data_IF_723996750412
#
_entry.id   IF_723996750412
#
_cell.length_a   1.000
_cell.length_b   1.000
_cell.length_c   1.000
_cell.angle_alpha   90.00
_cell.angle_beta   90.00
_cell.angle_gamma   90.00
#
_symmetry.space_group_name_H-M   'P 1'
#
loop_
_entity.id
_entity.type
_entity.pdbx_description
1 polymer ?
#
# COMPACT_ATOMS: atom_id res chain seq x y z
N UNK A 1 -4.90 12.60 30.61
CA UNK A 1 -4.23 12.69 29.25
C UNK A 1 -4.90 12.21 27.86
N UNK A 2 -5.29 12.64 26.69
CA UNK A 2 -5.58 12.35 25.72
C UNK A 2 -4.68 11.66 24.67
N UNK A 3 -5.00 10.19 24.93
CA UNK A 3 -4.28 8.94 24.20
C UNK A 3 -4.09 9.73 23.02
N UNK A 4 -2.45 9.48 22.27
CA UNK A 4 -2.26 10.22 21.23
C UNK A 4 -2.87 9.00 19.74
N UNK A 5 -3.38 9.48 19.06
CA UNK A 5 -4.00 7.84 17.96
C UNK A 5 -2.81 7.81 17.49
N UNK A 6 -1.93 6.68 17.57
CA UNK A 6 -0.63 6.61 16.39
C UNK A 6 -0.91 5.86 15.08
N UNK A 7 -0.66 5.81 14.18
CA UNK A 7 -0.76 5.52 12.83
C UNK A 7 -0.91 3.75 12.63
N UNK A 8 -1.25 2.87 11.99
CA UNK A 8 -1.50 1.70 11.80
C UNK A 8 -0.52 1.13 10.52
N UNK A 9 0.55 0.66 10.52
CA UNK A 9 1.48 -0.50 9.18
C UNK A 9 0.66 -0.97 8.89
N UNK A 10 0.57 -1.63 7.70
CA UNK A 10 -0.44 -2.88 7.24
C UNK A 10 0.85 -3.49 6.07
N UNK A 11 1.27 -4.35 6.23
CA UNK A 11 2.41 -5.33 5.27
C UNK A 11 1.20 -5.98 4.18
N UNK A 12 1.10 -5.52 3.19
CA UNK A 12 0.56 -6.33 1.81
C UNK A 12 1.57 -6.91 1.33
N UNK A 13 1.76 -8.14 1.01
CA UNK A 13 2.04 -9.62 0.22
C UNK A 13 1.76 -9.26 -1.01
N UNK A 14 2.64 -9.01 -1.81
CA UNK A 14 2.36 -8.73 -3.49
C UNK A 14 2.60 -10.07 -4.41
N UNK A 15 1.30 -10.47 -5.01
CA UNK A 15 1.48 -11.61 -5.50
C UNK A 15 2.87 -12.02 -6.22
N UNK A 16 2.93 -13.01 -6.52
CA UNK A 16 4.44 -13.73 -7.69
C UNK A 16 3.81 -14.17 -8.93
N UNK A 17 4.24 -13.76 -10.03
CA UNK A 17 3.73 -13.98 -11.35
C UNK A 17 2.91 -13.62 -11.95
N UNK A 18 1.68 -13.63 -12.82
CA UNK A 18 0.87 -12.90 -13.79
C UNK A 18 -0.66 -12.80 -13.53
N UNK A 19 -0.74 -13.46 -12.04
CA UNK A 19 -1.37 -14.14 -11.41
C UNK A 19 -3.00 -12.97 -12.26
N UNK A 20 -3.64 -13.94 -12.84
CA UNK A 20 -4.78 -13.31 -13.27
C UNK A 20 -6.19 -13.05 -13.16
N UNK A 21 -6.29 -13.74 -11.78
CA UNK A 21 -7.32 -13.35 -10.63
C UNK A 21 -6.82 -13.15 -9.30
N UNK A 22 -6.71 -11.77 -9.00
CA UNK A 22 -6.29 -11.67 -7.56
C UNK A 22 -7.03 -11.78 -6.08
N UNK A 23 -8.40 -12.06 -7.03
CA UNK A 23 -9.44 -12.49 -5.77
C UNK A 23 -9.29 -13.75 -5.78
N UNK A 24 -8.61 -14.72 -5.82
CA UNK A 24 -8.56 -15.91 -5.83
C UNK A 24 -7.31 -16.45 -4.21
N UNK A 25 -6.09 -15.28 -4.24
CA UNK A 25 -4.92 -15.26 -3.70
C UNK A 25 -4.96 -14.54 -2.83
N UNK A 26 -5.81 -13.01 -2.69
CA UNK A 26 -5.66 -12.51 -1.27
C UNK A 26 -7.34 -12.89 -0.87
N UNK A 27 -7.19 -13.00 0.80
CA UNK A 27 -7.91 -13.11 1.58
C UNK A 27 -8.94 -11.83 1.51
N UNK A 28 -10.65 -11.98 1.68
CA UNK A 28 -11.45 -11.10 1.45
C UNK A 28 -11.64 -10.04 2.22
N UNK A 29 -11.07 -10.07 4.07
CA UNK A 29 -10.45 -9.13 4.95
C UNK A 29 -9.44 -8.33 4.50
N UNK A 30 -8.44 -8.57 3.74
CA UNK A 30 -7.34 -7.60 3.05
C UNK A 30 -8.10 -6.95 2.34
N UNK A 31 -8.83 -7.08 1.28
CA UNK A 31 -9.29 -5.83 0.80
C UNK A 31 -10.34 -4.96 1.42
N UNK A 32 -10.84 -5.21 2.52
CA UNK A 32 -11.30 -4.30 3.81
C UNK A 32 -10.57 -3.25 4.15
N UNK A 33 -9.19 -3.83 4.83
CA UNK A 33 -8.06 -2.98 5.00
C UNK A 33 -7.86 -2.05 3.92
N UNK A 34 -7.56 -2.80 2.77
CA UNK A 34 -6.74 -2.13 1.28
C UNK A 34 -7.84 -1.29 1.21
N UNK A 35 -8.37 -1.28 1.42
CA UNK A 35 -9.96 0.17 1.14
C UNK A 35 -9.97 1.39 1.63
N UNK A 36 -9.28 1.08 2.99
CA UNK A 36 -9.32 1.95 4.03
C UNK A 36 -8.21 2.60 4.08
N UNK A 37 -7.32 2.72 2.61
CA UNK A 37 -6.10 2.91 2.83
C UNK A 37 -5.49 3.80 1.51
N UNK A 38 -4.95 5.26 1.62
CA UNK A 38 -4.74 6.23 0.52
C UNK A 38 -3.08 6.45 0.14
N UNK A 39 -1.94 5.60 1.59
CA UNK A 39 -1.24 6.32 2.00
C UNK A 39 -0.23 4.69 1.20
N UNK A 40 1.05 4.85 0.57
CA UNK A 40 1.42 3.57 0.30
C UNK A 40 3.03 3.82 0.16
N UNK A 41 3.79 2.85 0.74
CA UNK A 41 5.24 2.68 0.52
C UNK A 41 5.29 1.45 0.04
N UNK A 42 6.19 1.63 -1.27
CA UNK A 42 5.90 0.67 -2.17
C UNK A 42 6.87 0.47 -3.01
N UNK A 43 7.77 -0.32 -3.07
CA UNK A 43 9.10 -0.99 -3.56
C UNK A 43 8.81 -0.29 -5.30
N UNK A 44 8.10 -0.58 -5.96
CA UNK A 44 7.88 -0.21 -7.09
C UNK A 44 6.46 0.59 -7.61
N UNK A 45 6.56 1.97 -7.77
CA UNK A 45 5.05 2.58 -8.40
C UNK A 45 4.01 1.77 -8.87
N UNK A 46 4.78 1.02 -10.23
CA UNK A 46 4.22 0.80 -11.24
C UNK A 46 3.62 -0.35 -11.18
N UNK A 47 3.84 -1.40 -10.52
CA UNK A 47 3.68 -2.68 -9.89
C UNK A 47 2.44 -2.76 -9.28
N UNK A 48 2.79 -1.97 -8.04
CA UNK A 48 1.72 -1.60 -7.36
C UNK A 48 0.67 -0.75 -7.35
N UNK A 49 0.40 0.67 -8.23
CA UNK A 49 -0.50 0.92 -9.22
C UNK A 49 -1.50 -0.10 -9.58
N UNK A 50 -0.70 -1.15 -10.36
CA UNK A 50 -1.70 -2.04 -10.64
C UNK A 50 -2.55 -3.15 -10.05
N UNK A 51 -1.64 -3.53 -9.19
CA UNK A 51 -2.45 -4.25 -8.03
C UNK A 51 -3.31 -3.55 -7.62
N UNK A 52 -3.42 -2.19 -6.78
CA UNK A 52 -4.37 -1.19 -5.95
C UNK A 52 -5.63 -1.31 -7.57
N UNK A 53 -5.31 -1.05 -8.05
CA UNK A 53 -6.85 -1.15 -10.05
C UNK A 53 -6.91 -2.82 -9.45
N UNK A 54 -6.07 -3.75 -9.93
CA UNK A 54 -6.86 -4.67 -10.09
C UNK A 54 -8.20 -5.43 -8.71
N UNK A 55 -7.24 -5.02 -7.59
CA UNK A 55 -7.69 -5.21 -6.44
C UNK A 55 -9.48 -4.67 -5.77
N UNK A 56 -9.96 -3.76 -7.19
CA UNK A 56 -10.97 -3.07 -7.14
C UNK A 56 -11.18 -1.46 -6.22
N UNK A 57 -10.03 -1.32 -5.98
CA UNK A 57 -9.82 -0.30 -5.06
C UNK A 57 -10.88 1.16 -5.33
N UNK A 58 -11.62 1.29 -4.33
CA UNK A 58 -12.97 2.53 -4.77
C UNK A 58 -12.75 3.74 -5.19
N UNK A 59 -11.51 4.11 -4.15
CA UNK A 59 -10.78 5.40 -4.96
C UNK A 59 -10.06 5.73 -6.17
N UNK A 60 -9.88 6.64 -6.73
CA UNK A 60 -9.59 6.83 -8.14
C UNK A 60 -7.60 6.51 -7.16
N UNK A 61 -6.65 6.51 -8.39
CA UNK A 61 -5.28 6.42 -7.56
C UNK A 61 -4.79 7.71 -7.95
N UNK A 62 -4.93 8.40 -8.56
CA UNK A 62 -4.43 9.54 -8.90
C UNK A 62 -5.03 10.52 -7.13
N UNK A 63 -6.17 9.81 -6.56
CA UNK A 63 -5.85 10.42 -5.40
C UNK A 63 -4.93 9.92 -3.68
N UNK A 64 -4.25 9.06 -4.27
CA UNK A 64 -3.25 8.24 -3.17
C UNK A 64 -2.41 8.74 -3.17
N UNK A 65 -1.46 9.09 -2.28
CA UNK A 65 0.35 9.20 -2.07
C UNK A 65 1.04 7.76 -1.89
N UNK A 66 1.84 7.99 -3.04
CA UNK A 66 2.93 6.72 -2.71
C UNK A 66 4.27 7.21 -2.39
N UNK A 67 5.10 6.08 -2.03
CA UNK A 67 6.38 6.91 -1.20
C UNK A 67 7.14 5.58 -2.21
N UNK A 68 8.50 5.28 -3.01
CA UNK A 68 9.33 4.88 -3.29
C UNK A 68 10.42 4.28 -2.46
N UNK A 69 10.35 3.15 -1.74
CA UNK A 69 11.40 2.27 -1.17
C UNK A 69 11.98 1.88 -2.36
N UNK A 70 13.08 2.08 -2.30
CA UNK A 70 14.38 1.71 -3.12
C UNK A 70 16.08 1.56 -2.24
N UNK A 71 16.89 1.31 -3.12
CA UNK A 71 18.65 0.86 -2.48
C UNK A 71 19.01 2.59 -2.52
N UNK A 72 18.23 3.78 -2.54
CA UNK A 72 18.57 4.82 -2.79
C UNK A 72 17.96 5.56 -1.42
N UNK A 73 17.15 5.10 -0.84
CA UNK A 73 16.19 5.48 0.01
C UNK A 73 16.93 5.18 1.43
N UNK A 74 17.62 6.33 1.62
CA UNK A 74 18.33 6.27 3.03
C UNK A 74 17.21 6.28 4.42
N UNK A 75 17.90 5.37 4.93
CA UNK A 75 17.18 4.95 6.99
C UNK A 75 16.45 6.39 7.29
N UNK A 76 16.89 7.57 7.14
CA UNK A 76 16.75 8.53 7.76
C UNK A 76 15.02 9.37 6.88
N UNK A 77 15.21 9.03 5.41
CA UNK A 77 14.16 9.08 4.83
C UNK A 77 12.93 8.12 4.92
N UNK A 78 13.36 7.25 5.44
CA UNK A 78 12.48 6.04 5.74
C UNK A 78 11.17 6.90 7.14
N UNK A 79 11.46 7.19 7.95
CA UNK A 79 11.07 8.03 8.74
C UNK A 79 9.90 9.02 8.17
N UNK A 80 10.70 9.82 7.05
CA UNK A 80 9.49 10.33 6.95
C UNK A 80 8.08 9.72 6.03
N UNK A 81 7.97 8.87 5.70
CA UNK A 81 7.29 7.66 5.04
C UNK A 81 6.24 7.50 5.73
N UNK A 82 6.66 7.54 7.52
CA UNK A 82 5.55 7.38 8.61
C UNK A 82 5.01 8.56 8.78
N UNK A 83 5.32 9.33 8.09
CA UNK A 83 4.52 11.17 8.44
C UNK A 83 3.76 11.59 7.61
N UNK A 84 3.09 10.91 7.00
CA UNK A 84 2.32 11.60 5.38
C UNK A 84 1.19 12.73 5.56
#
# INVERSE_FOLDING_TARGET
MSKIKKGTVYLFPVTLGSNENIQKVIPAYNYEVLYGIRVFIVENIRTARRFIKKSGHPVPIDDMQFFELNKYTSEEAVDAFLRP
#
